data_IF_719990691505
#
_entry.id   IF_719990691505
#
_cell.length_a   1.000
_cell.length_b   1.000
_cell.length_c   1.000
_cell.angle_alpha   90.00
_cell.angle_beta   90.00
_cell.angle_gamma   90.00
#
_symmetry.space_group_name_H-M   'P 1'
#
loop_
_entity.id
_entity.type
_entity.pdbx_description
1 polymer ?
#
# COMPACT_ATOMS: atom_id res chain seq x y z
N UNK A 1 0.78 8.29 -2.42
CA UNK A 1 0.38 7.66 -1.45
C UNK A 1 0.36 5.76 -0.98
N UNK A 2 0.28 5.26 -0.33
CA UNK A 2 0.79 3.90 -0.20
C UNK A 2 -0.42 3.22 0.80
N UNK A 3 -0.90 1.82 0.48
CA UNK A 3 -2.02 1.12 1.52
C UNK A 3 -0.79 -0.01 2.44
N UNK A 4 -1.21 0.06 3.49
CA UNK A 4 -1.04 -0.67 4.53
C UNK A 4 -1.70 -2.14 4.61
N UNK A 5 -1.03 -3.19 4.33
CA UNK A 5 -1.42 -4.96 4.08
C UNK A 5 -1.91 -4.92 5.60
N UNK A 6 -1.96 -4.57 6.76
CA UNK A 6 -2.46 -4.53 8.26
C UNK A 6 -3.79 -4.24 8.49
N UNK A 7 -3.77 -3.27 8.08
CA UNK A 7 -4.58 -2.42 8.81
C UNK A 7 -5.53 -1.29 7.69
N UNK A 8 -4.82 -1.42 6.30
CA UNK A 8 -5.80 -1.36 4.98
C UNK A 8 -5.63 0.83 5.43
N UNK A 9 -5.03 1.18 5.95
CA UNK A 9 -4.55 2.66 5.89
C UNK A 9 -4.12 3.04 5.27
N UNK A 10 -4.26 4.53 4.69
CA UNK A 10 -3.10 5.25 3.31
C UNK A 10 -2.54 5.96 4.15
N UNK A 11 -1.16 5.56 3.67
CA UNK A 11 0.13 6.48 4.10
C UNK A 11 0.91 7.86 2.83
N UNK A 12 1.10 8.84 3.45
CA UNK A 12 1.89 9.56 2.55
C UNK A 12 3.34 9.13 2.19
N UNK A 13 3.75 8.84 0.89
CA UNK A 13 5.42 8.87 0.75
C UNK A 13 5.96 9.73 1.87
N UNK A 14 5.74 10.57 2.12
CA UNK A 14 6.69 11.17 2.56
C UNK A 14 6.62 11.33 4.13
N UNK A 15 5.25 10.69 4.97
CA UNK A 15 5.16 10.35 6.24
C UNK A 15 5.95 8.91 6.09
N UNK A 16 6.39 8.32 5.19
CA UNK A 16 6.97 6.69 5.24
C UNK A 16 8.63 7.26 5.47
N UNK A 17 9.13 8.38 5.24
CA UNK A 17 10.63 9.28 4.92
C UNK A 17 10.95 8.70 3.83
N UNK A 18 9.72 8.52 2.42
CA UNK A 18 10.27 7.95 1.25
C UNK A 18 10.45 9.20 0.17
N UNK A 19 9.73 10.26 0.73
CA UNK A 19 10.23 11.49 -0.03
C UNK A 19 10.65 12.72 1.45
N UNK A 20 11.31 13.90 1.10
CA UNK A 20 11.63 14.91 1.60
C UNK A 20 10.11 15.90 1.82
N UNK A 21 9.17 15.90 2.66
CA UNK A 21 8.63 17.40 2.36
C UNK A 21 8.91 18.61 1.66
N UNK A 22 7.91 18.76 0.49
CA UNK A 22 8.21 20.16 -0.54
C UNK A 22 8.13 21.80 0.88
N UNK A 23 9.84 21.41 0.71
CA UNK A 23 9.60 23.14 1.98
C UNK A 23 8.99 24.15 1.80
N UNK A 24 7.94 24.50 0.86
CA UNK A 24 6.75 25.50 0.71
C UNK A 24 5.66 24.50 0.13
N UNK A 25 4.29 24.63 0.50
CA UNK A 25 3.13 24.37 -0.51
C UNK A 25 3.49 26.44 -1.37
N UNK A 26 3.80 25.93 -2.35
CA UNK A 26 3.16 27.21 -3.45
C UNK A 26 1.81 27.42 -3.60
N UNK A 27 1.69 28.56 -3.58
CA UNK A 27 -0.14 28.56 -3.13
C UNK A 27 -0.47 28.28 -3.90
N UNK A 28 -2.06 27.41 -4.19
CA UNK A 28 -3.03 27.20 -5.21
C UNK A 28 -2.75 28.25 -6.02
N UNK A 29 -2.79 27.86 -7.47
CA UNK A 29 -2.60 28.42 -8.70
C UNK A 29 -3.97 29.06 -8.42
N UNK A 30 -4.35 30.87 -8.54
CA UNK A 30 -5.43 31.44 -8.19
C UNK A 30 -6.20 30.69 -9.75
N UNK A 31 -7.25 30.56 -9.72
CA UNK A 31 -8.11 29.95 -10.46
C UNK A 31 -8.34 30.88 -11.75
N UNK A 32 -7.55 31.59 -12.56
CA UNK A 32 -8.07 31.65 -13.56
C UNK A 32 -9.14 31.41 -14.48
N UNK A 33 -10.31 31.98 -14.70
CA UNK A 33 -11.30 31.33 -15.40
C UNK A 33 -11.18 30.25 -16.53
N UNK A 34 -11.98 29.32 -17.03
CA UNK A 34 -12.32 28.90 -18.17
C UNK A 34 -11.15 27.94 -18.77
N UNK A 35 -11.33 26.36 -18.21
CA UNK A 35 -10.62 25.41 -18.95
C UNK A 35 -10.99 23.99 -18.34
N UNK A 36 -12.19 23.55 -18.53
CA UNK A 36 -12.21 21.97 -18.56
C UNK A 36 -11.98 21.43 -17.21
N UNK A 37 -12.98 20.99 -16.61
CA UNK A 37 -12.59 20.54 -15.00
C UNK A 37 -12.90 19.06 -15.31
N UNK A 38 -12.29 17.89 -16.70
CA UNK A 38 -12.09 16.64 -16.81
C UNK A 38 -10.04 16.45 -16.57
N UNK A 39 -9.57 17.03 -15.97
CA UNK A 39 -7.96 16.45 -15.83
C UNK A 39 -7.41 17.08 -14.42
N UNK A 40 -7.95 15.96 -13.18
CA UNK A 40 -7.14 16.15 -12.24
C UNK A 40 -5.86 15.79 -12.49
N UNK A 41 -5.01 16.38 -13.19
CA UNK A 41 -3.59 16.29 -13.25
C UNK A 41 -3.19 16.21 -12.33
N UNK A 42 -3.31 15.23 -10.83
CA UNK A 42 -3.00 15.19 -9.40
C UNK A 42 -1.75 14.17 -9.53
N UNK A 43 -0.32 14.02 -10.77
CA UNK A 43 0.64 13.79 -10.59
C UNK A 43 1.82 13.96 -10.66
N UNK A 44 2.60 13.95 -9.50
CA UNK A 44 3.69 13.94 -9.81
C UNK A 44 4.86 14.31 -10.24
N UNK A 45 4.75 15.40 -11.25
CA UNK A 45 5.42 16.06 -12.50
C UNK A 45 6.66 16.67 -11.93
N UNK A 46 6.94 17.56 -11.04
CA UNK A 46 7.80 17.46 -10.11
C UNK A 46 8.90 17.73 -9.11
N UNK A 47 8.13 16.65 -8.25
CA UNK A 47 9.01 16.10 -7.14
C UNK A 47 10.00 15.18 -7.50
N UNK A 48 11.43 15.09 -6.58
CA UNK A 48 12.40 14.27 -6.60
C UNK A 48 12.04 13.17 -6.69
N UNK A 49 12.33 11.87 -7.31
CA UNK A 49 12.21 10.69 -7.31
C UNK A 49 12.05 10.13 -5.65
N UNK A 50 11.13 9.24 -5.29
CA UNK A 50 11.15 8.68 -3.88
C UNK A 50 12.46 7.65 -3.99
N UNK A 51 13.25 7.83 -2.59
CA UNK A 51 13.46 6.91 -2.15
C UNK A 51 13.50 5.01 -2.60
N UNK A 52 12.21 4.82 -2.45
CA UNK A 52 11.76 3.40 -3.09
C UNK A 52 10.25 4.11 -3.72
N UNK A 53 10.19 3.32 -4.71
CA UNK A 53 8.98 3.84 -5.78
C UNK A 53 8.40 2.33 -6.04
N UNK A 54 7.24 2.73 -6.23
CA UNK A 54 5.83 2.05 -6.01
C UNK A 54 6.20 0.15 -6.91
N UNK A 55 7.53 0.41 -7.46
CA UNK A 55 7.98 -1.11 -8.41
C UNK A 55 8.67 -1.96 -7.80
N UNK A 56 9.40 -1.03 -6.50
CA UNK A 56 10.52 -1.73 -5.15
C UNK A 56 9.79 -2.57 -4.76
N UNK A 57 8.92 -2.90 -4.26
CA UNK A 57 8.44 -3.36 -3.17
C UNK A 57 6.78 -3.83 -3.80
N UNK A 58 6.35 -5.09 -2.92
CA UNK A 58 4.96 -5.29 -3.34
C UNK A 58 4.30 -4.95 -2.01
N UNK A 59 4.61 -5.22 -0.75
CA UNK A 59 3.36 -4.22 0.24
C UNK A 59 4.15 -3.78 0.59
N UNK A 60 3.50 -3.10 1.60
CA UNK A 60 3.76 -2.13 2.63
C UNK A 60 3.10 -2.27 3.95
N UNK A 61 3.80 -2.50 5.37
CA UNK A 61 3.22 -3.00 7.00
C UNK A 61 3.82 -1.24 7.29
N UNK A 62 2.71 -0.70 8.02
CA UNK A 62 3.06 0.75 8.82
C UNK A 62 3.45 0.11 10.08
N UNK A 63 4.17 1.14 10.34
CA UNK A 63 4.46 1.18 11.92
C UNK A 63 3.86 0.27 12.89
N UNK A 64 2.74 1.22 13.44
CA UNK A 64 2.06 0.71 13.81
C UNK A 64 1.51 -0.84 14.04
N UNK A 65 1.41 -1.29 13.40
CA UNK A 65 1.36 -2.60 12.70
C UNK A 65 2.14 -3.39 12.78
N UNK A 66 3.86 -3.27 12.99
CA UNK A 66 4.70 -4.20 12.54
C UNK A 66 5.23 -3.96 14.21
N UNK A 67 5.15 -2.73 14.60
CA UNK A 67 5.12 -2.45 16.49
C UNK A 67 4.18 -3.46 17.30
N UNK A 68 3.00 -3.60 16.59
CA UNK A 68 2.41 -4.87 17.40
C UNK A 68 2.79 -6.32 17.16
N UNK A 69 3.79 -6.44 16.87
CA UNK A 69 3.76 -7.66 15.98
C UNK A 69 5.15 -8.28 16.15
N UNK A 70 5.80 -9.36 17.04
CA UNK A 70 7.15 -9.07 17.19
C UNK A 70 8.36 -10.11 16.29
N UNK A 71 7.05 -11.00 15.59
CA UNK A 71 7.79 -11.50 14.44
C UNK A 71 8.24 -10.82 13.22
N UNK A 72 7.33 -9.51 12.93
CA UNK A 72 7.64 -8.42 11.75
C UNK A 72 9.12 -7.85 12.38
N UNK A 73 9.05 -7.55 13.49
CA UNK A 73 10.07 -6.73 14.13
C UNK A 73 11.21 -7.44 13.71
N UNK A 74 11.54 -8.34 13.80
CA UNK A 74 12.54 -9.77 13.08
C UNK A 74 13.34 -9.64 12.02
N UNK A 75 12.10 -9.30 11.33
CA UNK A 75 12.40 -9.56 9.57
C UNK A 75 12.64 -7.99 9.43
N UNK A 76 12.47 -6.85 10.04
CA UNK A 76 12.54 -5.72 9.74
C UNK A 76 14.18 -5.49 9.59
N UNK A 77 14.65 -4.81 7.89
CA UNK A 77 15.63 -4.81 7.56
C UNK A 77 16.92 -5.70 7.02
N UNK A 78 15.63 -7.48 7.27
CA UNK A 78 16.37 -8.50 6.38
C UNK A 78 16.57 -8.81 4.73
N UNK A 79 16.56 -9.82 4.03
CA UNK A 79 17.01 -9.63 2.72
C UNK A 79 15.25 -9.69 2.14
N UNK A 80 14.93 -9.06 1.26
CA UNK A 80 13.40 -8.76 1.06
C UNK A 80 12.46 -8.15 2.59
N UNK A 81 13.14 -7.20 2.99
CA UNK A 81 11.79 -7.07 4.10
C UNK A 81 12.65 -5.28 4.50
N UNK A 82 12.80 -4.18 3.26
CA UNK A 82 13.07 -2.79 3.42
C UNK A 82 12.67 -1.98 4.21
N UNK A 83 13.79 -1.77 5.01
CA UNK A 83 13.09 -0.62 5.98
C UNK A 83 13.78 0.83 5.56
N UNK A 84 12.98 1.97 5.92
CA UNK A 84 13.81 3.42 6.18
C UNK A 84 14.36 3.74 7.19
N UNK A 85 16.09 4.16 6.86
CA UNK A 85 16.75 4.96 8.06
C UNK A 85 17.73 5.83 7.69
N UNK A 86 18.19 6.50 8.77
CA UNK A 86 19.06 7.14 8.77
C UNK A 86 19.97 7.19 10.08
N UNK A 87 21.84 7.18 10.07
CA UNK A 87 22.20 6.99 11.40
C UNK A 87 22.48 8.12 12.52
N UNK A 88 21.96 9.02 11.65
CA UNK A 88 21.68 10.86 12.38
C UNK A 88 21.06 11.50 11.99
N UNK A 89 20.08 12.56 12.96
CA UNK A 89 19.18 13.57 12.45
C UNK A 89 19.87 14.21 11.55
N UNK A 90 20.96 14.27 11.12
CA UNK A 90 21.63 15.42 10.37
C UNK A 90 22.15 14.66 8.88
N UNK A 91 22.12 13.68 8.69
CA UNK A 91 22.12 12.58 7.94
C UNK A 91 20.71 12.35 6.87
N UNK A 92 21.70 12.46 5.70
CA UNK A 92 19.81 11.93 4.58
C UNK A 92 19.80 10.13 4.92
N UNK A 93 18.07 10.08 4.73
CA UNK A 93 17.23 8.93 4.70
C UNK A 93 17.96 8.20 3.81
N UNK A 94 17.98 6.50 4.00
CA UNK A 94 18.85 5.13 2.96
C UNK A 94 18.08 4.14 3.40
N UNK A 95 17.77 3.26 2.49
CA UNK A 95 17.36 2.07 2.73
C UNK A 95 18.25 0.82 3.47
N UNK A 96 17.35 0.49 4.42
CA UNK A 96 18.64 -0.52 5.10
C UNK A 96 17.24 -2.13 4.51
N UNK A 97 18.23 -2.68 3.74
CA UNK A 97 17.89 -4.29 3.36
C UNK A 97 18.91 -4.96 3.44
N UNK A 98 18.67 -6.15 4.19
CA UNK A 98 19.77 -6.73 4.81
C UNK A 98 20.43 -7.62 4.06
N UNK A 99 21.97 -7.17 3.84
CA UNK A 99 22.96 -8.10 2.44
C UNK A 99 22.37 -9.17 2.10
N UNK A 100 22.29 -9.67 0.62
CA UNK A 100 22.60 -10.88 0.38
C UNK A 100 23.91 -11.31 -0.02
N UNK A 101 24.33 -12.21 1.04
CA UNK A 101 25.63 -13.01 0.67
C UNK A 101 25.77 -13.61 -0.50
N UNK A 102 26.15 -12.45 -1.52
CA UNK A 102 26.35 -12.62 -2.48
C UNK A 102 26.76 -11.33 -3.50
N UNK A 103 27.34 -10.36 -3.04
CA UNK A 103 27.70 -9.27 -3.23
C UNK A 103 29.76 -9.04 -2.97
N UNK A 104 30.66 -9.74 -3.71
CA UNK A 104 32.13 -10.10 -3.82
C UNK A 104 32.71 -8.96 -3.17
N UNK A 105 32.85 -8.38 -1.85
CA UNK A 105 33.35 -7.29 -1.42
C UNK A 105 34.96 -7.97 -1.69
N UNK A 106 35.54 -7.38 -2.52
CA UNK A 106 36.94 -7.40 -2.88
C UNK A 106 38.06 -6.81 -1.70
N UNK A 107 38.64 -7.91 -1.24
CA UNK A 107 39.19 -7.69 0.14
C UNK A 107 40.89 -7.38 -0.58
N UNK A 108 41.28 -6.41 -0.36
CA UNK A 108 43.03 -6.29 -1.48
C UNK A 108 43.69 -7.00 0.16
N UNK A 109 44.43 -7.98 -0.08
CA UNK A 109 44.93 -8.17 0.34
C UNK A 109 46.94 -8.36 0.05
N UNK A 110 46.97 -7.37 0.93
CA UNK A 110 48.69 -6.50 0.90
C UNK A 110 49.43 -7.69 0.99
N UNK A 111 50.30 -8.14 -0.02
CA UNK A 111 51.43 -8.25 -0.64
C UNK A 111 52.54 -8.63 0.48
N UNK A 112 52.86 -9.48 1.05
CA UNK A 112 54.19 -9.55 2.14
C UNK A 112 55.12 -9.90 0.97
N UNK A 113 56.61 -9.65 1.13
CA UNK A 113 57.68 -10.46 0.01
C UNK A 113 58.07 -11.81 0.03
N UNK A 114 58.52 -12.69 -0.45
CA UNK A 114 59.23 -13.72 -0.80
C UNK A 114 60.64 -13.50 -0.24
N UNK A 115 61.17 -14.36 0.43
CA UNK A 115 62.75 -14.67 0.05
C UNK A 115 62.96 -16.51 -0.50
N UNK A 116 63.74 -16.54 -1.97
CA UNK A 116 63.52 -17.35 -2.42
C UNK A 116 64.80 -18.74 -1.74
N UNK A 117 64.17 -20.08 -1.73
CA UNK A 117 65.05 -21.00 -1.80
C UNK A 117 64.61 -22.01 -2.65
N UNK A 118 65.44 -22.37 -4.25
CA UNK A 118 65.59 -23.34 -5.03
C UNK A 118 65.53 -24.99 -4.79
N UNK A 119 64.74 -25.69 -5.53
CA UNK A 119 64.96 -26.56 -6.08
C UNK A 119 65.00 -27.74 -6.21
N UNK A 120 64.74 -27.93 -7.89
CA UNK A 120 64.17 -29.38 -8.48
C UNK A 120 64.49 -30.66 -7.81
N UNK A 121 63.53 -31.93 -7.49
CA UNK A 121 63.17 -33.08 -8.54
C UNK A 121 62.39 -34.01 -7.76
N UNK A 122 61.13 -34.69 -9.17
CA UNK A 122 60.94 -35.70 -9.05
C UNK A 122 61.39 -36.74 -9.00
N UNK A 123 60.97 -38.41 -8.57
CA UNK A 123 60.07 -39.06 -9.07
C UNK A 123 59.57 -40.45 -8.37
N UNK A 124 58.56 -40.67 -8.97
CA UNK A 124 58.01 -42.40 -9.28
C UNK A 124 57.34 -43.03 -7.76
N UNK A 125 55.86 -43.27 -8.63
CA UNK A 125 55.10 -44.33 -7.47
C UNK A 125 55.92 -46.07 -7.98
N UNK A 126 55.45 -47.04 -7.69
CA UNK A 126 53.85 -47.38 -7.49
C UNK A 126 53.30 -48.50 -6.02
N UNK A 127 52.17 -48.24 -6.49
CA UNK A 127 51.40 -49.65 -5.69
C UNK A 127 50.96 -49.93 -4.65
N UNK A 128 49.98 -50.02 -4.10
CA UNK A 128 49.23 -51.21 -3.98
C UNK A 128 47.65 -51.20 -3.55
N UNK A 129 47.46 -52.55 -3.75
CA UNK A 129 45.76 -52.78 -3.88
C UNK A 129 44.87 -52.40 -2.68
N UNK A 130 43.07 -52.31 -3.21
CA UNK A 130 42.17 -53.02 -2.68
C UNK A 130 42.18 -54.12 -1.85
N UNK A 131 40.57 -53.90 -1.05
CA UNK A 131 39.07 -53.25 -1.38
C UNK A 131 38.24 -53.08 -0.43
N UNK A 132 37.01 -52.70 -1.12
CA UNK A 132 35.58 -53.17 -0.85
C UNK A 132 34.64 -53.86 0.11
N UNK A 133 33.92 -53.17 1.30
CA UNK A 133 32.88 -54.65 1.12
C UNK A 133 31.53 -53.29 1.32
N UNK A 134 30.59 -53.79 0.30
CA UNK A 134 28.99 -53.21 0.46
C UNK A 134 28.40 -53.78 1.66
N UNK A 135 27.48 -53.12 2.29
CA UNK A 135 26.13 -53.44 2.66
C UNK A 135 25.05 -52.36 2.73
N UNK A 136 23.98 -53.36 1.74
CA UNK A 136 22.42 -52.81 1.76
C UNK A 136 21.74 -53.17 2.87
N UNK A 137 20.59 -52.48 3.67
CA UNK A 137 19.90 -53.10 4.17
C UNK A 137 18.77 -51.89 4.55
N UNK A 138 17.52 -52.07 3.86
CA UNK A 138 16.57 -51.72 4.00
C UNK A 138 15.91 -51.73 5.31
N UNK A 139 15.39 -50.25 5.86
CA UNK A 139 14.27 -50.55 6.95
C UNK A 139 12.94 -49.67 7.12
N UNK A 140 12.26 -49.30 6.63
CA UNK A 140 10.97 -49.10 6.97
C UNK A 140 11.05 -48.90 8.69
N UNK A 141 11.28 -47.61 8.70
CA UNK A 141 10.56 -47.45 10.07
C UNK A 141 10.51 -45.54 10.81
N UNK A 142 9.39 -45.27 10.49
CA UNK A 142 9.29 -43.67 11.33
C UNK A 142 9.70 -42.59 10.94
N UNK A 143 8.31 -42.09 10.36
CA UNK A 143 8.77 -40.46 10.34
C UNK A 143 8.46 -39.90 11.72
N UNK A 144 10.04 -39.86 12.62
CA UNK A 144 9.99 -38.49 13.51
C UNK A 144 9.51 -37.14 13.18
N UNK A 145 9.00 -36.28 14.24
CA UNK A 145 8.83 -35.28 13.77
C UNK A 145 10.18 -34.64 13.77
N UNK A 146 10.92 -34.21 12.65
CA UNK A 146 11.82 -33.58 12.43
C UNK A 146 11.78 -32.23 13.19
N UNK A 147 11.75 -31.75 14.12
CA UNK A 147 12.03 -30.37 15.01
C UNK A 147 12.85 -29.64 13.81
N UNK A 148 12.00 -29.07 13.01
CA UNK A 148 12.34 -28.06 11.83
C UNK A 148 13.72 -27.05 12.30
N UNK A 149 14.76 -27.19 12.25
CA UNK A 149 15.04 -25.95 12.59
C UNK A 149 14.82 -24.69 12.22
N UNK A 150 14.69 -23.59 13.41
CA UNK A 150 14.26 -22.15 12.99
C UNK A 150 15.55 -21.57 11.85
N UNK A 151 14.61 -20.97 10.27
CA UNK A 151 15.19 -20.39 9.39
C UNK A 151 14.87 -18.88 9.59
N UNK A 152 14.14 -18.61 10.79
CA UNK A 152 13.72 -17.15 11.09
C UNK A 152 15.24 -16.38 10.78
N UNK A 153 15.61 -15.20 10.08
CA UNK A 153 16.75 -14.30 10.08
C UNK A 153 17.17 -13.76 11.25
N UNK A 154 18.30 -13.54 11.90
CA UNK A 154 18.82 -13.03 13.15
C UNK A 154 18.10 -11.88 12.84
N UNK A 155 18.02 -10.88 14.13
CA UNK A 155 17.34 -9.50 13.81
C UNK A 155 18.27 -8.60 13.62
N UNK A 156 17.81 -7.54 12.83
CA UNK A 156 18.70 -6.63 12.15
C UNK A 156 19.05 -5.64 13.68
N UNK A 157 20.82 -5.50 14.02
CA UNK A 157 20.86 -4.14 14.70
C UNK A 157 20.53 -2.76 15.25
N UNK A 158 20.00 -2.47 13.35
CA UNK A 158 19.52 -1.27 13.33
C UNK A 158 18.18 -0.67 13.61
N UNK A 159 17.25 -2.32 12.90
CA UNK A 159 15.85 -2.33 13.37
C UNK A 159 15.39 -2.24 14.51
N UNK A 160 16.45 -3.44 15.42
CA UNK A 160 16.20 -3.62 17.03
C UNK A 160 16.43 -2.09 17.66
N UNK A 161 17.62 -1.35 17.44
CA UNK A 161 17.54 0.18 17.91
C UNK A 161 16.22 0.79 17.71
N UNK A 162 15.54 0.58 16.35
CA UNK A 162 14.28 1.57 16.57
C UNK A 162 13.07 0.99 17.50
N UNK A 163 13.33 -0.24 16.98
CA UNK A 163 12.06 -0.68 17.94
C UNK A 163 12.47 -0.66 19.49
N UNK A 164 13.22 -0.76 20.20
CA UNK A 164 13.74 -0.44 21.22
C UNK A 164 13.39 0.64 21.95
N UNK A 165 13.28 1.86 21.07
CA UNK A 165 13.05 3.25 21.29
C UNK A 165 11.39 3.37 21.71
N UNK A 166 11.08 2.80 21.28
CA UNK A 166 9.25 2.61 21.38
C UNK A 166 8.61 3.06 19.91
N UNK A 167 7.30 2.97 19.71
CA UNK A 167 6.60 3.40 18.64
C UNK A 167 6.38 5.04 18.87
N UNK A 168 6.50 5.59 19.77
CA UNK A 168 6.28 7.15 19.83
C UNK A 168 7.78 7.65 19.50
N UNK A 169 9.02 7.28 19.85
CA UNK A 169 10.31 7.71 19.38
C UNK A 169 10.46 7.51 18.29
N UNK A 170 9.95 6.23 17.33
CA UNK A 170 10.25 6.27 16.06
C UNK A 170 9.03 7.00 15.07
N UNK A 171 8.27 7.68 15.61
CA UNK A 171 7.70 8.16 14.77
C UNK A 171 7.98 10.03 15.03
N UNK A 172 8.10 10.22 15.89
CA UNK A 172 8.61 11.64 16.28
C UNK A 172 9.86 12.34 15.64
N UNK A 173 9.75 13.27 14.67
CA UNK A 173 10.39 13.82 13.44
C UNK A 173 12.03 14.50 14.06
N UNK A 174 11.64 14.64 15.68
CA UNK A 174 12.93 15.18 16.23
C UNK A 174 14.11 14.07 16.84
N UNK A 175 13.47 12.70 16.90
CA UNK A 175 14.22 11.46 17.76
C UNK A 175 14.39 10.54 16.35
N UNK A 176 13.81 10.21 15.39
CA UNK A 176 13.50 9.36 14.56
C UNK A 176 14.64 8.60 14.04
N UNK A 177 14.95 7.54 13.94
CA UNK A 177 15.95 7.24 12.90
C UNK A 177 15.85 6.19 11.99
N UNK A 178 14.20 6.26 12.12
CA UNK A 178 13.75 5.11 11.46
C UNK A 178 12.52 5.17 11.58
N UNK A 179 10.82 5.22 11.29
CA UNK A 179 9.54 4.93 12.01
C UNK A 179 9.53 3.00 11.93
N UNK A 180 10.27 2.35 11.47
CA UNK A 180 9.94 1.11 11.59
C UNK A 180 8.88 0.66 10.69
N UNK A 181 8.56 1.34 9.65
CA UNK A 181 7.86 0.89 8.29
C UNK A 181 8.75 -0.21 7.54
N UNK A 182 7.88 -1.49 6.88
CA UNK A 182 8.35 -2.40 6.34
C UNK A 182 7.90 -2.36 4.89
N UNK A 183 8.76 -2.82 3.59
CA UNK A 183 8.32 -2.47 2.28
C UNK A 183 8.86 -3.69 2.26
N UNK A 184 7.87 -4.91 1.54
CA UNK A 184 8.51 -6.13 0.92
C UNK A 184 8.50 -6.25 -0.04
N UNK A 185 9.80 -7.00 -0.49
CA UNK A 185 9.67 -7.34 -1.97
C UNK A 185 9.28 -8.08 -2.58
N UNK A 186 8.97 -8.89 -3.84
CA UNK A 186 8.21 -9.80 -3.98
C UNK A 186 7.96 -11.19 -3.78
N UNK A 187 7.36 -12.01 -3.60
CA UNK A 187 7.47 -12.82 -2.73
C UNK A 187 7.66 -13.41 -1.36
N UNK A 188 7.60 -12.43 -0.82
CA UNK A 188 7.59 -12.29 0.91
C UNK A 188 7.30 -13.00 1.47
N UNK A 189 5.66 -13.91 1.06
CA UNK A 189 5.46 -14.69 1.56
C UNK A 189 6.06 -16.17 1.94
N UNK A 190 6.89 -16.42 1.17
CA UNK A 190 8.00 -17.59 1.08
C UNK A 190 8.93 -17.86 1.69
N UNK A 191 9.39 -16.37 2.18
CA UNK A 191 10.45 -16.06 3.23
C UNK A 191 10.61 -17.24 4.42
N UNK A 192 8.98 -16.54 4.92
CA UNK A 192 9.03 -17.24 6.24
C UNK A 192 9.12 -18.58 6.49
N UNK A 193 9.72 -18.19 7.91
CA UNK A 193 10.10 -19.57 8.83
C UNK A 193 8.66 -20.11 8.85
N UNK A 194 8.37 -21.60 8.79
CA UNK A 194 7.32 -22.52 9.18
C UNK A 194 7.49 -23.25 10.20
N UNK A 195 8.57 -22.74 11.05
CA UNK A 195 8.84 -24.09 12.43
C UNK A 195 7.85 -24.29 13.12
N UNK A 196 7.80 -25.20 14.04
CA UNK A 196 6.61 -25.13 15.31
C UNK A 196 6.74 -23.52 16.11
N UNK A 197 7.54 -22.65 16.02
CA UNK A 197 7.52 -21.58 16.84
C UNK A 197 7.00 -20.52 16.06
N UNK A 198 7.30 -20.23 14.63
CA UNK A 198 6.89 -19.52 13.68
C UNK A 198 5.86 -19.59 13.58
N UNK A 199 5.34 -20.65 12.83
CA UNK A 199 4.25 -20.95 12.14
C UNK A 199 2.93 -20.14 13.04
N UNK A 200 3.11 -20.69 14.18
CA UNK A 200 1.44 -20.25 15.17
C UNK A 200 1.51 -18.70 15.02
N UNK A 201 2.70 -17.64 15.08
CA UNK A 201 2.35 -16.53 15.07
C UNK A 201 2.28 -15.76 13.89
N UNK A 202 2.54 -16.13 12.68
CA UNK A 202 1.88 -16.14 11.18
C UNK A 202 0.18 -16.45 10.91
N UNK A 203 0.15 -17.42 11.55
CA UNK A 203 -1.13 -17.98 11.08
C UNK A 203 -2.33 -16.55 12.02
N UNK A 204 -2.17 -16.16 12.81
CA UNK A 204 -3.14 -15.01 13.43
C UNK A 204 -2.79 -14.40 12.35
N UNK A 205 -1.90 -13.99 11.41
CA UNK A 205 -2.33 -12.82 10.53
C UNK A 205 -2.35 -13.48 8.86
N UNK A 206 -3.27 -14.13 8.58
CA UNK A 206 -3.13 -14.90 7.01
C UNK A 206 -2.66 -14.06 5.95
N UNK A 207 -2.86 -13.16 5.99
CA UNK A 207 -2.47 -12.34 4.48
C UNK A 207 -0.81 -11.93 4.85
N UNK A 208 -0.07 -12.39 6.13
CA UNK A 208 1.55 -12.81 5.58
C UNK A 208 1.75 -13.93 4.94
N UNK A 209 0.42 -15.04 5.12
CA UNK A 209 1.15 -15.96 4.32
C UNK A 209 0.73 -16.72 2.88
N UNK A 210 -0.81 -15.95 2.75
CA UNK A 210 -1.53 -16.38 1.19
C UNK A 210 -1.67 -14.66 1.39
N UNK A 211 -2.25 -14.32 -0.18
CA UNK A 211 -2.21 -13.49 -1.09
C UNK A 211 -3.72 -12.90 -0.61
N UNK A 212 -4.17 -11.93 -0.62
CA UNK A 212 -6.21 -11.71 -0.60
C UNK A 212 -6.70 -11.89 -1.90
N UNK A 213 -7.80 -12.41 -2.55
CA UNK A 213 -8.50 -12.06 -3.68
C UNK A 213 -8.69 -10.52 -3.83
N UNK A 214 -8.11 -10.10 -4.45
CA UNK A 214 -9.08 -8.60 -5.01
C UNK A 214 -10.58 -8.76 -5.58
N UNK A 215 -11.34 -8.85 -4.71
CA UNK A 215 -13.14 -8.31 -4.64
C UNK A 215 -12.86 -7.68 -6.48
N UNK A 216 -13.33 -8.66 -7.32
CA UNK A 216 -13.94 -7.76 -8.50
C UNK A 216 -15.30 -7.59 -8.84
N UNK A 217 -16.05 -6.43 -8.43
CA UNK A 217 -17.16 -5.88 -8.81
C UNK A 217 -17.96 -6.55 -10.08
N UNK A 218 -18.75 -7.14 -10.03
CA UNK A 218 -19.24 -7.71 -10.92
C UNK A 218 -19.51 -6.31 -12.02
N UNK A 219 -19.27 -6.77 -13.61
CA UNK A 219 -19.30 -5.71 -14.30
C UNK A 219 -20.56 -5.29 -14.45
N UNK A 220 -21.20 -4.07 -14.27
CA UNK A 220 -22.43 -3.15 -14.61
C UNK A 220 -22.74 -3.15 -16.23
N UNK A 221 -23.36 -3.87 -16.19
CA UNK A 221 -24.20 -3.35 -17.83
C UNK A 221 -24.23 -1.77 -18.31
N UNK A 222 -24.40 -0.97 -17.28
CA UNK A 222 -24.35 0.12 -17.26
C UNK A 222 -22.95 1.11 -17.37
N UNK A 223 -22.47 0.45 -16.56
CA UNK A 223 -20.63 1.31 -16.57
C UNK A 223 -20.13 1.73 -18.18
N UNK A 224 -20.39 1.20 -18.91
CA UNK A 224 -20.19 1.66 -20.32
C UNK A 224 -20.74 2.82 -20.76
N UNK A 225 -22.16 3.37 -20.14
CA UNK A 225 -22.89 4.07 -21.01
C UNK A 225 -23.21 5.36 -20.84
N UNK A 226 -23.21 5.93 -21.88
CA UNK A 226 -23.25 7.59 -21.16
C UNK A 226 -24.19 8.18 -20.60
N UNK A 227 -24.50 9.29 -19.77
CA UNK A 227 -25.52 9.90 -18.41
C UNK A 227 -26.83 9.67 -19.71
N UNK A 228 -26.71 10.37 -20.52
CA UNK A 228 -27.58 10.96 -21.28
C UNK A 228 -28.46 9.34 -22.21
N UNK A 229 -27.09 7.98 -22.67
CA UNK A 229 -28.06 6.74 -22.75
C UNK A 229 -28.81 6.27 -21.72
N UNK A 230 -28.28 6.68 -20.68
CA UNK A 230 -28.91 6.16 -19.32
C UNK A 230 -30.59 6.38 -18.94
N UNK A 231 -29.74 8.01 -19.40
CA UNK A 231 -31.27 8.85 -19.38
C UNK A 231 -32.77 8.65 -20.40
N UNK A 232 -32.14 8.08 -21.70
CA UNK A 232 -33.08 7.55 -22.96
C UNK A 232 -33.62 6.38 -21.87
N UNK A 233 -32.70 5.27 -21.71
CA UNK A 233 -33.48 4.14 -21.38
C UNK A 233 -34.25 3.79 -20.15
N UNK A 234 -33.59 4.99 -19.16
CA UNK A 234 -34.88 5.20 -17.89
C UNK A 234 -36.22 5.50 -19.15
N UNK A 235 -36.28 6.81 -19.24
CA UNK A 235 -37.36 7.41 -19.86
C UNK A 235 -38.26 6.74 -21.11
N UNK A 236 -37.08 5.62 -21.56
CA UNK A 236 -37.97 4.32 -22.71
C UNK A 236 -38.78 3.18 -21.90
N UNK A 237 -38.20 2.94 -20.62
CA UNK A 237 -39.05 2.18 -19.41
C UNK A 237 -40.29 2.61 -18.93
N UNK A 238 -40.76 3.97 -19.08
CA UNK A 238 -41.72 4.59 -18.35
C UNK A 238 -43.08 4.27 -19.51
N UNK A 239 -43.76 3.83 -18.69
CA UNK A 239 -45.29 3.52 -19.63
C UNK A 239 -45.49 4.83 -19.97
N UNK A 240 -46.44 5.24 -21.10
CA UNK A 240 -46.78 6.40 -21.62
C UNK A 240 -48.00 7.46 -21.08
N UNK A 241 -48.12 6.66 -20.03
CA UNK A 241 -49.53 6.86 -19.37
C UNK A 241 -48.80 8.16 -18.33
N UNK A 242 -48.14 7.21 -17.45
CA UNK A 242 -46.95 7.78 -16.41
C UNK A 242 -46.51 8.86 -16.84
N UNK A 243 -45.80 9.11 -18.09
CA UNK A 243 -44.78 9.93 -18.79
C UNK A 243 -45.85 11.01 -19.09
N UNK A 244 -47.05 11.02 -19.94
CA UNK A 244 -48.33 11.95 -20.04
C UNK A 244 -48.51 12.61 -18.63
N UNK A 245 -48.58 11.81 -17.73
CA UNK A 245 -49.02 12.20 -16.55
C UNK A 245 -47.65 13.13 -15.69
N UNK A 246 -46.95 12.61 -15.95
CA UNK A 246 -45.49 13.16 -15.15
C UNK A 246 -45.05 14.48 -15.91
N UNK A 247 -45.62 14.59 -17.23
CA UNK A 247 -45.09 15.64 -17.65
C UNK A 247 -46.00 16.93 -17.62
N UNK A 248 -47.56 16.57 -17.83
CA UNK A 248 -48.41 17.52 -16.82
C UNK A 248 -48.23 17.79 -15.60
N UNK A 249 -47.83 16.86 -14.57
CA UNK A 249 -47.62 17.98 -13.25
C UNK A 249 -46.26 18.21 -13.30
N UNK A 250 -45.48 18.16 -14.20
CA UNK A 250 -44.15 18.80 -13.82
C UNK A 250 -43.88 20.08 -14.49
N UNK A 251 -44.84 20.64 -15.59
CA UNK A 251 -45.55 21.63 -16.05
C UNK A 251 -46.10 22.45 -15.46
N UNK A 252 -47.35 21.89 -14.74
CA UNK A 252 -48.18 22.58 -13.38
C UNK A 252 -46.75 23.23 -12.27
N UNK A 253 -46.35 22.24 -11.71
CA UNK A 253 -45.11 22.39 -10.65
C UNK A 253 -44.14 23.27 -10.99
N UNK A 254 -43.49 23.62 -12.42
CA UNK A 254 -42.87 24.47 -12.83
C UNK A 254 -43.73 26.10 -13.25
N UNK A 255 -44.93 25.86 -13.61
CA UNK A 255 -45.58 27.21 -14.09
C UNK A 255 -45.59 27.60 -12.51
N UNK A 256 -46.16 27.54 -11.36
CA UNK A 256 -46.12 27.44 -10.09
C UNK A 256 -45.26 27.85 -10.02
N UNK A 257 -43.85 27.17 -9.70
CA UNK A 257 -42.73 27.69 -9.32
C UNK A 257 -41.99 29.12 -9.80
N UNK A 258 -42.19 29.20 -11.34
CA UNK A 258 -42.37 30.42 -11.90
C UNK A 258 -42.76 31.60 -11.58
N UNK A 259 -44.42 31.13 -11.03
CA UNK A 259 -45.34 32.58 -10.39
C UNK A 259 -44.30 32.61 -9.26
N UNK A 260 -44.22 31.62 -8.15
CA UNK A 260 -43.75 32.47 -6.99
C UNK A 260 -42.57 32.78 -6.88
N UNK A 261 -41.89 32.53 -7.86
CA UNK A 261 -40.41 33.55 -8.38
C UNK A 261 -40.13 34.76 -8.87
N UNK A 262 -41.50 34.68 -9.87
CA UNK A 262 -41.46 36.39 -10.62
C UNK A 262 -41.72 37.56 -9.57
N UNK A 263 -42.23 37.49 -8.10
CA UNK A 263 -42.30 38.88 -7.48
C UNK A 263 -40.73 39.21 -7.23
N UNK A 264 -39.84 38.00 -6.62
CA UNK A 264 -38.49 38.11 -5.94
C UNK A 264 -37.55 38.85 -7.27
N UNK A 265 -37.62 38.64 -8.33
CA UNK A 265 -37.17 38.78 -10.13
C UNK A 265 -37.32 40.20 -10.12
N UNK A 266 -38.71 40.65 -10.05
CA UNK A 266 -39.18 41.94 -9.84
C UNK A 266 -38.58 43.19 -9.04
N UNK A 267 -38.66 42.56 -7.51
CA UNK A 267 -38.46 43.65 -6.14
C UNK A 267 -36.95 43.80 -6.07
N UNK A 268 -36.05 42.69 -7.41
CA UNK A 268 -34.50 42.59 -6.87
C UNK A 268 -34.39 41.75 -5.44
N UNK A 269 -35.09 40.87 -5.25
CA UNK A 269 -34.76 40.42 -3.89
C UNK A 269 -34.43 38.99 -4.07
N UNK A 270 -33.07 38.55 -3.19
CA UNK A 270 -32.77 37.34 -2.74
C UNK A 270 -33.72 36.43 -2.44
N UNK A 271 -33.62 35.33 -2.90
CA UNK A 271 -34.10 34.53 -2.26
C UNK A 271 -33.63 33.01 -1.36
N UNK A 272 -34.47 33.07 -0.39
CA UNK A 272 -33.67 32.12 1.04
C UNK A 272 -34.12 31.21 0.99
N UNK A 273 -33.45 29.82 1.68
CA UNK A 273 -33.95 28.38 2.17
C UNK A 273 -35.26 28.47 2.84
N UNK A 274 -35.13 29.38 3.75
CA UNK A 274 -36.70 29.44 4.12
C UNK A 274 -37.61 29.37 3.09
N UNK A 275 -37.84 30.13 2.28
CA UNK A 275 -38.68 30.95 0.76
C UNK A 275 -39.07 29.31 0.31
N UNK A 276 -37.82 28.63 -0.29
CA UNK A 276 -38.33 27.35 -0.79
C UNK A 276 -38.82 26.72 -0.29
N UNK A 277 -38.37 26.29 1.03
CA UNK A 277 -39.09 25.04 1.95
C UNK A 277 -40.12 25.32 2.04
N UNK A 278 -40.61 26.84 2.10
CA UNK A 278 -42.27 27.08 2.69
C UNK A 278 -43.05 26.88 1.19
N UNK A 279 -42.40 27.27 0.11
CA UNK A 279 -43.12 26.59 -1.23
C UNK A 279 -43.51 25.04 -0.94
N UNK A 280 -42.83 24.56 -1.26
CA UNK A 280 -42.85 22.97 -1.20
C UNK A 280 -43.75 22.49 -0.03
N UNK A 281 -43.54 22.45 1.24
CA UNK A 281 -44.58 22.65 2.10
C UNK A 281 -45.96 22.84 1.79
N UNK A 282 -46.02 24.16 1.03
CA UNK A 282 -47.63 24.29 1.03
C UNK A 282 -48.03 23.48 -0.61
N UNK A 283 -46.87 23.30 -1.63
CA UNK A 283 -47.35 21.76 -2.30
C UNK A 283 -47.47 20.82 -1.82
N UNK A 284 -47.14 20.26 -0.34
CA UNK A 284 -47.43 19.13 -0.42
C UNK A 284 -48.90 19.21 0.63
N UNK A 285 -49.23 20.13 1.41
CA UNK A 285 -50.09 19.95 2.01
C UNK A 285 -51.51 19.90 1.32
N UNK A 286 -51.01 20.95 0.31
CA UNK A 286 -52.42 21.20 -1.19
C UNK A 286 -52.68 19.59 -1.73
N UNK A 287 -51.93 18.85 -1.99
CA UNK A 287 -51.98 17.73 -2.38
C UNK A 287 -52.52 16.41 -1.61
N UNK A 288 -52.11 16.46 -0.47
CA UNK A 288 -52.74 15.91 0.82
C UNK A 288 -54.45 16.25 1.04
N UNK A 289 -54.66 17.69 0.70
CA UNK A 289 -56.45 17.69 1.02
C UNK A 289 -57.29 17.31 -0.13
N UNK A 290 -56.27 17.13 -1.34
CA UNK A 290 -57.07 16.90 -2.73
C UNK A 290 -57.48 15.31 -2.78
N UNK A 291 -56.15 14.47 -1.87
CA UNK A 291 -56.33 13.41 -2.61
C UNK A 291 -57.60 12.35 -1.02
N UNK A 292 -58.00 13.46 0.13
CA UNK A 292 -59.53 12.84 1.18
C UNK A 292 -60.71 13.75 0.63
#
# INVERSE_FOLDING_TARGET
MIQCLACEDWFHESCCNLREPPSSREPSPVTAEEADDAASEASSSGLPPPLLSGTDYESFICATCVFDKEHLQKWAGTPGAIIVTRQSLSEPWHLEQGFSRGESVKVEIEQTPDTPMTRSKRPLSPSDHSPESKRIRTSYDTIEPTSRTCLAPPSNPIASRIFAGGLKAALDPSTSLGTGDIFFTEGFRDRWCRCDTCLPLLRVHPYLLEEEETYEPPEDPDSGLSLEELGMRALERIPRDRAIDGIHAFQEMRDDLMKFLRPFAQEGKVVNEADVRGFFASLTENSKKAQS
#
